data_IF_404693860611
#
_entry.id   IF_404693860611
#
_cell.length_a   1.000
_cell.length_b   1.000
_cell.length_c   1.000
_cell.angle_alpha   90.00
_cell.angle_beta   90.00
_cell.angle_gamma   90.00
#
_symmetry.space_group_name_H-M   'P 1'
#
loop_
_entity.id
_entity.type
_entity.pdbx_description
1 polymer ?
#
# COMPACT_ATOMS: atom_id res chain seq x y z
N UNK A 1 8.46 1.36 27.58
CA UNK A 1 8.68 2.13 25.58
C UNK A 1 8.79 1.08 25.25
N UNK A 2 8.59 -0.28 25.23
CA UNK A 2 8.26 -1.67 24.31
C UNK A 2 6.98 -1.07 23.48
N UNK A 3 6.15 -0.70 23.81
CA UNK A 3 5.05 -0.17 22.75
C UNK A 3 5.26 1.09 21.79
N UNK A 4 5.93 1.37 22.11
CA UNK A 4 6.28 2.79 21.27
C UNK A 4 7.32 2.37 20.49
N UNK A 5 8.67 1.10 20.60
CA UNK A 5 9.00 0.75 19.68
C UNK A 5 8.68 -0.46 18.66
N UNK A 6 7.62 -1.07 19.07
CA UNK A 6 6.63 -1.69 18.39
C UNK A 6 5.97 -0.80 17.31
N UNK A 7 5.53 -0.18 17.59
CA UNK A 7 4.41 0.87 16.23
C UNK A 7 6.12 1.50 15.79
N UNK A 8 7.15 2.22 16.01
CA UNK A 8 7.67 2.82 15.40
C UNK A 8 8.53 1.51 14.03
N UNK A 9 8.72 0.40 14.70
CA UNK A 9 9.14 -0.68 13.53
C UNK A 9 8.16 -0.80 12.96
N UNK A 10 6.48 -1.19 13.38
CA UNK A 10 5.46 -1.00 12.34
C UNK A 10 5.35 -0.24 11.24
N UNK A 11 5.42 1.40 11.77
CA UNK A 11 5.27 2.36 10.76
C UNK A 11 6.77 2.27 9.77
N UNK A 12 7.66 2.15 10.43
CA UNK A 12 8.81 1.93 9.32
C UNK A 12 9.40 0.37 8.43
N UNK A 13 8.11 -0.43 8.60
CA UNK A 13 7.73 -1.43 7.79
C UNK A 13 6.79 -1.22 6.81
N UNK A 14 5.63 -0.61 6.76
CA UNK A 14 5.05 0.32 6.18
C UNK A 14 4.87 1.15 5.18
N UNK A 15 4.72 0.98 3.47
CA UNK A 15 4.95 2.14 2.92
C UNK A 15 3.28 2.39 2.75
N UNK A 16 2.87 3.77 2.55
CA UNK A 16 1.91 4.09 1.32
C UNK A 16 2.50 4.33 0.18
N UNK A 17 1.53 3.63 -0.75
CA UNK A 17 1.64 4.05 -2.50
C UNK A 17 1.05 4.82 -2.61
N UNK A 18 0.93 5.75 -3.94
CA UNK A 18 -0.09 6.04 -4.51
C UNK A 18 0.46 5.56 -6.25
N UNK A 19 -0.41 5.07 -6.73
CA UNK A 19 -0.08 5.01 -8.31
C UNK A 19 -1.43 5.27 -8.96
N UNK A 20 -0.77 5.39 -10.38
CA UNK A 20 -1.65 5.55 -11.37
C UNK A 20 -1.47 4.61 -12.53
N UNK A 21 -2.46 3.76 -13.20
CA UNK A 21 -2.08 2.72 -13.79
C UNK A 21 -2.68 2.89 -15.53
N UNK A 22 -1.03 3.03 -16.49
CA UNK A 22 -1.19 3.15 -17.77
C UNK A 22 -2.30 2.81 -18.59
N UNK A 23 -2.81 3.53 -19.86
CA UNK A 23 -3.77 3.01 -20.63
C UNK A 23 -3.70 1.49 -20.99
N UNK A 24 -4.96 0.84 -20.79
CA UNK A 24 -4.73 -0.32 -20.98
C UNK A 24 -4.62 -1.11 -19.68
N UNK A 25 -4.26 -0.88 -18.85
CA UNK A 25 -3.70 -1.99 -17.65
C UNK A 25 -4.90 -1.17 -16.36
N UNK A 26 -5.32 -2.87 -16.07
CA UNK A 26 -6.77 -2.71 -14.81
C UNK A 26 -5.61 -3.54 -13.57
N UNK A 27 -4.41 -4.32 -14.40
CA UNK A 27 -4.02 -5.19 -12.87
C UNK A 27 -2.78 -4.54 -11.94
N UNK A 28 -3.25 -4.29 -10.64
CA UNK A 28 -1.92 -4.20 -10.08
C UNK A 28 -0.68 -4.88 -10.29
N UNK A 29 0.62 -4.22 -10.02
CA UNK A 29 1.62 -5.19 -10.09
C UNK A 29 1.55 -5.71 -9.34
N UNK A 30 2.91 -6.69 -8.87
CA UNK A 30 3.40 -7.22 -7.68
C UNK A 30 4.07 -6.25 -6.81
N UNK A 31 3.70 -5.74 -5.79
CA UNK A 31 5.09 -4.77 -4.79
C UNK A 31 5.68 -5.99 -4.07
N UNK A 32 5.88 -7.27 -4.02
CA UNK A 32 7.00 -8.12 -3.00
C UNK A 32 6.51 -7.57 -1.67
N UNK A 33 5.39 -7.74 -1.29
CA UNK A 33 5.23 -7.63 0.49
C UNK A 33 3.43 -8.04 0.70
N UNK A 34 2.44 -7.27 1.81
CA UNK A 34 1.77 -7.66 1.89
C UNK A 34 0.68 -6.03 1.66
N UNK A 35 0.00 -6.58 0.88
CA UNK A 35 -0.90 -5.30 1.35
C UNK A 35 -2.21 -5.46 1.87
N UNK A 36 -2.36 -4.31 2.96
CA UNK A 36 -2.74 -3.94 4.35
C UNK A 36 -4.04 -4.07 3.94
N UNK A 37 -4.18 -3.11 2.93
CA UNK A 37 -5.46 -2.07 2.65
C UNK A 37 -5.05 -1.39 0.84
N UNK A 38 -6.75 -1.64 0.01
CA UNK A 38 -6.03 -1.31 -1.27
C UNK A 38 -7.75 0.08 -1.33
N UNK A 39 -7.34 0.92 -1.88
CA UNK A 39 -8.50 2.03 -2.07
C UNK A 39 -8.64 2.64 -3.73
N UNK A 40 -9.29 2.22 -4.46
CA UNK A 40 -9.65 2.74 -5.56
C UNK A 40 -10.40 3.71 -5.50
N UNK A 41 -9.89 4.75 -6.50
CA UNK A 41 -10.80 5.82 -6.77
C UNK A 41 -9.84 6.50 -8.63
N UNK A 42 -11.28 5.93 -9.38
CA UNK A 42 -11.24 6.63 -10.24
C UNK A 42 -9.76 5.74 -10.85
N UNK A 43 -8.68 5.74 -11.48
CA UNK A 43 -7.54 5.42 -12.20
C UNK A 43 -6.49 5.00 -11.01
N UNK A 44 -6.63 5.92 -10.12
CA UNK A 44 -6.20 5.95 -8.65
C UNK A 44 -5.97 4.93 -8.09
N UNK A 45 -4.91 4.58 -7.17
CA UNK A 45 -4.70 3.36 -6.59
C UNK A 45 -3.96 4.04 -5.33
N UNK A 46 -4.42 4.11 -4.07
CA UNK A 46 -3.95 4.08 -2.47
C UNK A 46 -3.64 2.30 -2.24
N UNK A 47 -2.37 2.18 -1.72
CA UNK A 47 -2.19 0.68 -1.45
C UNK A 47 -1.38 1.26 -0.12
N UNK A 48 -1.64 0.41 1.44
CA UNK A 48 -0.98 0.53 2.39
C UNK A 48 -0.07 -1.24 2.17
N UNK A 49 1.23 -1.17 1.95
CA UNK A 49 2.32 -2.07 2.01
C UNK A 49 2.97 -2.24 2.77
N UNK A 50 2.59 -3.31 3.79
CA UNK A 50 3.89 -3.91 4.72
C UNK A 50 4.79 -4.58 3.99
N UNK A 51 6.22 -4.21 4.23
CA UNK A 51 7.35 -4.99 3.38
C UNK A 51 7.40 -4.57 2.20
N UNK A 52 7.55 -4.77 0.93
CA UNK A 52 8.28 -4.33 -0.16
C UNK A 52 9.40 -3.85 -0.12
N UNK A 53 10.50 -4.58 -0.97
CA UNK A 53 11.81 -4.59 -0.75
C UNK A 53 12.48 -2.88 -1.94
N UNK A 54 13.05 -1.79 -1.05
CA UNK A 54 12.80 -0.41 -2.02
C UNK A 54 13.70 -0.99 -3.27
N UNK A 55 14.27 -1.99 -4.03
CA UNK A 55 14.44 -2.58 -5.18
C UNK A 55 13.49 -2.67 -6.24
N UNK A 56 12.66 -3.88 -5.45
CA UNK A 56 10.95 -4.14 -6.12
C UNK A 56 10.44 -2.47 -6.25
N UNK A 57 10.31 -1.49 -5.42
CA UNK A 57 9.46 -0.40 -5.16
C UNK A 57 9.98 0.49 -6.58
N UNK A 58 11.67 0.72 -6.59
CA UNK A 58 12.19 1.34 -7.46
C UNK A 58 11.96 0.74 -9.31
N UNK A 59 12.25 -1.14 -9.34
CA UNK A 59 11.82 -1.36 -10.36
C UNK A 59 10.48 -1.32 -11.03
N UNK A 60 9.44 -1.15 -10.06
CA UNK A 60 8.17 -0.56 -10.58
C UNK A 60 7.98 0.54 -11.11
N UNK A 61 8.73 1.63 -10.90
CA UNK A 61 8.63 3.52 -10.81
C UNK A 61 9.01 3.04 -12.60
N UNK A 62 9.99 2.15 -12.68
CA UNK A 62 10.87 1.97 -14.27
C UNK A 62 10.56 0.84 -15.13
N UNK A 63 9.54 0.34 -15.24
CA UNK A 63 8.67 -0.13 -15.61
C UNK A 63 7.79 0.30 -16.68
N UNK A 64 7.78 1.38 -16.66
CA UNK A 64 6.89 2.22 -17.26
C UNK A 64 5.25 1.73 -17.76
N UNK A 65 4.98 0.77 -16.80
CA UNK A 65 3.49 0.50 -16.35
C UNK A 65 2.58 1.46 -16.00
N UNK A 66 3.33 2.58 -15.19
CA UNK A 66 2.64 3.60 -14.06
C UNK A 66 2.34 4.92 -15.10
N UNK A 67 1.51 5.44 -14.73
CA UNK A 67 1.29 6.89 -15.51
C UNK A 67 2.39 7.92 -14.15
N UNK A 68 1.63 7.46 -12.29
CA UNK A 68 2.26 8.24 -11.50
C UNK A 68 2.92 6.93 -10.37
N UNK A 69 3.77 7.22 -9.17
CA UNK A 69 3.90 6.46 -8.78
C UNK A 69 4.72 7.03 -7.28
N UNK A 70 4.25 6.92 -6.65
CA UNK A 70 4.56 7.73 -5.40
C UNK A 70 4.43 6.98 -4.26
N UNK A 71 5.64 7.15 -3.41
CA UNK A 71 6.04 6.19 -2.18
C UNK A 71 6.02 7.24 -1.21
N UNK A 72 5.38 6.79 0.09
CA UNK A 72 5.38 7.56 1.26
C UNK A 72 5.53 7.25 2.18
N UNK A 73 6.17 7.50 3.79
CA UNK A 73 5.70 6.57 4.97
C UNK A 73 4.66 7.26 5.63
N UNK A 74 3.54 6.59 5.86
CA UNK A 74 1.81 6.61 6.76
C UNK A 74 2.45 7.00 8.05
N UNK A 75 1.34 7.65 8.33
CA UNK A 75 0.86 8.02 9.94
C UNK A 75 0.38 6.72 10.63
N UNK A 76 0.32 6.26 12.04
CA UNK A 76 0.04 5.50 12.40
C UNK A 76 -1.64 5.03 12.50
N UNK A 77 -2.49 6.37 12.57
CA UNK A 77 -3.70 6.57 12.48
C UNK A 77 -3.76 5.76 10.42
N UNK A 78 -3.47 6.47 9.69
CA UNK A 78 -3.43 5.65 8.17
C UNK A 78 -3.41 3.95 8.16
N UNK A 79 -2.47 3.71 8.88
CA UNK A 79 -2.16 2.54 9.34
C UNK A 79 -3.97 1.07 9.81
N UNK A 80 -3.97 1.95 10.98
CA UNK A 80 -4.92 1.77 12.07
C UNK A 80 -6.60 1.67 10.96
N UNK A 81 -6.62 2.95 10.31
CA UNK A 81 -7.97 2.87 9.71
C UNK A 81 -7.89 1.90 8.60
N UNK A 82 -6.77 1.43 7.89
CA UNK A 82 -6.19 0.21 6.85
C UNK A 82 -6.80 -0.83 7.38
N UNK A 83 -6.41 -1.25 8.50
CA UNK A 83 -6.53 -2.50 9.17
C UNK A 83 -7.69 -2.50 9.68
N UNK A 84 -8.54 -1.47 10.16
CA UNK A 84 -9.93 -1.67 10.69
C UNK A 84 -10.94 -1.95 9.63
N UNK A 85 -10.74 -1.01 8.14
CA UNK A 85 -11.63 -1.25 6.85
C UNK A 85 -11.00 -2.66 5.95
N UNK A 86 -9.85 -2.74 6.15
CA UNK A 86 -9.52 -4.74 5.65
C UNK A 86 -10.47 -5.51 6.47
N UNK A 87 -10.60 -5.06 7.47
CA UNK A 87 -11.21 -6.67 8.36
C UNK A 87 -12.65 -6.30 7.92
N UNK A 88 -13.39 -5.01 8.49
CA UNK A 88 -14.65 -4.69 7.73
C UNK A 88 -15.04 -5.70 6.55
N UNK A 89 -14.31 -5.78 4.98
CA UNK A 89 -14.44 -6.16 4.21
C UNK A 89 -14.70 -7.23 4.37
N UNK A 90 -14.00 -8.09 4.85
CA UNK A 90 -14.03 -9.42 5.23
C UNK A 90 -15.34 -10.48 5.85
N UNK A 91 -16.59 -9.69 6.01
CA UNK A 91 -17.91 -10.33 5.81
C UNK A 91 -18.75 -10.25 4.96
N UNK A 92 -18.57 -10.89 4.15
CA UNK A 92 -19.71 -10.92 3.25
C UNK A 92 -21.27 -12.11 4.29
N UNK A 93 -21.67 -11.10 4.23
CA UNK A 93 -23.23 -11.04 4.63
C UNK A 93 -23.80 -12.42 3.58
N UNK A 94 -24.05 -13.33 4.21
CA UNK A 94 -24.73 -14.61 4.30
C UNK A 94 -26.50 -14.19 4.04
#
# INVERSE_FOLDING_TARGET
>A
LLLVERLDKLKAEVREITLTLGNGTTTLPEFGGTIISQHQRDRQWRLLLRGGEDSRLAALRDEGLLIEFEVRQPTLEDIFVGILKSTSAGHPSS
#
